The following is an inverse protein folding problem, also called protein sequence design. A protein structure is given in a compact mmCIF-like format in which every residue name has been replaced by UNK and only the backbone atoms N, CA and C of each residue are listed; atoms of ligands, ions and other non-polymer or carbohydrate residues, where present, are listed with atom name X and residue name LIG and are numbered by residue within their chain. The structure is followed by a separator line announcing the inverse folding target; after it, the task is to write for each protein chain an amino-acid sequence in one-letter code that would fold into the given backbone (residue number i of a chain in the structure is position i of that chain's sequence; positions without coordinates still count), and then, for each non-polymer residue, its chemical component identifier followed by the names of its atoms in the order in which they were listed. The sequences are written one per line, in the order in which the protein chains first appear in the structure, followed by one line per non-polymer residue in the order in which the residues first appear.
data_IF_734614872558
#
_entry.id   IF_734614872558
#
_cell.length_a   1.000
_cell.length_b   1.000
_cell.length_c   1.000
_cell.angle_alpha   90.00
_cell.angle_beta   90.00
_cell.angle_gamma   90.00
#
_symmetry.space_group_name_H-M   'P 1'
#
loop_
_entity.id
_entity.type
_entity.pdbx_description
1 polymer ?
#
# COMPACT_ATOMS: atom_id res chain seq x y z
N UNK A 1 10.95 15.78 35.54
CA UNK A 1 10.94 14.99 34.26
C UNK A 1 9.56 14.35 34.02
N UNK A 2 8.86 15.15 33.33
CA UNK A 2 7.37 14.18 33.00
C UNK A 2 7.79 13.96 31.71
N UNK A 3 7.92 12.61 31.37
CA UNK A 3 7.20 12.12 30.10
C UNK A 3 6.05 12.06 29.29
N UNK A 4 5.66 12.67 28.91
CA UNK A 4 4.35 12.11 27.98
C UNK A 4 4.56 11.28 26.81
N UNK A 5 3.95 10.26 27.10
CA UNK A 5 4.21 9.64 25.23
C UNK A 5 3.61 10.47 24.50
N UNK A 6 4.28 10.02 22.92
CA UNK A 6 3.52 11.09 22.22
C UNK A 6 2.12 10.14 21.67
N UNK A 7 1.29 10.74 21.86
CA UNK A 7 0.30 10.21 21.03
C UNK A 7 -0.05 10.33 19.91
N UNK A 8 0.12 9.18 19.26
CA UNK A 8 0.23 8.86 17.75
C UNK A 8 -0.19 7.45 17.90
N UNK A 9 -1.73 7.40 17.81
CA UNK A 9 -2.73 6.40 17.37
C UNK A 9 -3.40 6.92 16.08
N UNK A 10 -3.15 6.74 14.85
CA UNK A 10 -4.15 7.13 14.04
C UNK A 10 -5.03 6.00 14.49
N UNK A 11 -5.82 6.75 14.19
CA UNK A 11 -7.49 6.08 14.98
C UNK A 11 -7.46 4.56 14.41
N UNK A 12 -7.81 3.67 15.47
CA UNK A 12 -8.23 2.19 15.11
C UNK A 12 -9.50 2.06 14.21
N UNK A 13 -9.87 1.50 13.21
CA UNK A 13 -11.10 1.74 12.15
C UNK A 13 -11.17 0.76 11.01
N UNK A 14 -10.56 0.00 11.05
CA UNK A 14 -10.87 -1.56 10.02
C UNK A 14 -9.42 -2.56 10.46
N UNK A 15 -9.77 -3.60 11.52
CA UNK A 15 -8.93 -4.74 12.38
C UNK A 15 -8.34 -6.00 11.48
N UNK A 16 -8.21 -5.66 9.77
CA UNK A 16 -7.53 -6.47 8.99
C UNK A 16 -6.53 -5.14 8.05
N UNK A 17 -5.03 -4.88 8.58
CA UNK A 17 -3.85 -4.28 7.73
C UNK A 17 -4.17 -3.49 6.79
N UNK A 18 -4.94 -2.68 6.81
CA UNK A 18 -5.10 -1.52 5.87
C UNK A 18 -3.83 -0.88 5.70
N UNK A 19 -2.83 -1.30 4.40
CA UNK A 19 -1.59 -0.76 4.02
C UNK A 19 -1.87 0.79 4.16
N UNK A 20 -1.16 1.71 4.49
CA UNK A 20 -1.20 2.87 4.32
C UNK A 20 -0.24 3.41 3.47
N UNK A 21 -0.41 4.85 3.15
CA UNK A 21 0.25 5.48 2.30
C UNK A 21 1.76 5.75 2.45
N UNK A 22 1.91 5.56 3.76
CA UNK A 22 3.44 5.65 3.77
C UNK A 22 4.20 4.31 3.64
N UNK A 23 3.48 3.15 4.27
CA UNK A 23 3.57 1.93 4.03
C UNK A 23 3.83 1.17 2.28
N UNK A 24 3.02 2.01 1.74
CA UNK A 24 3.03 1.61 -0.08
C UNK A 24 3.83 2.40 -0.58
N UNK A 25 4.46 3.84 -0.20
CA UNK A 25 5.87 4.26 -0.30
C UNK A 25 6.69 3.75 0.09
N UNK A 26 6.96 2.81 1.37
CA UNK A 26 8.21 2.28 1.55
C UNK A 26 8.09 0.42 1.06
N UNK A 27 7.07 0.30 0.12
CA UNK A 27 6.83 -0.79 -0.44
C UNK A 27 7.16 -0.67 -1.62
N UNK A 28 7.08 0.67 -2.39
CA UNK A 28 7.73 1.17 -3.68
C UNK A 28 9.43 1.08 -3.83
N UNK A 29 9.52 1.93 -2.41
CA UNK A 29 11.12 2.09 -2.57
C UNK A 29 11.85 0.62 -2.20
N UNK A 30 11.02 -0.56 -1.40
CA UNK A 30 12.03 -1.36 -1.00
C UNK A 30 11.81 -2.52 -2.66
N UNK A 31 10.89 -2.44 -3.68
CA UNK A 31 11.05 -2.70 -4.74
C UNK A 31 11.93 -2.26 -5.84
N UNK A 32 12.42 -0.68 -5.06
CA UNK A 32 13.28 0.04 -6.27
C UNK A 32 12.70 0.34 -7.34
N UNK A 33 11.21 0.91 -6.98
CA UNK A 33 10.05 1.11 -7.98
C UNK A 33 10.46 3.24 -7.71
N UNK A 34 11.39 3.37 -9.13
CA UNK A 34 11.33 5.21 -8.82
C UNK A 34 10.03 6.24 -9.26
N UNK A 35 9.42 5.22 -10.66
CA UNK A 35 7.81 6.03 -11.12
C UNK A 35 6.97 4.97 -11.23
N UNK A 36 6.04 5.70 -11.24
CA UNK A 36 4.82 5.70 -10.77
C UNK A 36 4.33 4.44 -11.81
N UNK A 37 4.40 4.56 -13.09
CA UNK A 37 4.87 3.52 -14.42
C UNK A 37 5.03 2.42 -13.78
N UNK A 38 6.30 2.31 -12.75
CA UNK A 38 6.58 0.77 -12.85
C UNK A 38 5.66 -0.06 -11.74
N UNK A 39 5.64 0.68 -10.71
CA UNK A 39 4.65 -0.07 -10.16
C UNK A 39 3.53 0.04 -10.03
N UNK A 40 2.34 0.30 -11.33
CA UNK A 40 1.73 0.24 -11.94
C UNK A 40 1.60 -0.85 -12.74
N UNK A 41 2.51 -1.19 -13.76
CA UNK A 41 3.32 -2.76 -14.62
C UNK A 41 2.76 -3.50 -13.16
N UNK A 42 3.76 -3.30 -12.37
CA UNK A 42 4.04 -4.66 -11.51
C UNK A 42 2.69 -4.96 -10.89
N UNK A 43 1.74 -4.02 -10.62
CA UNK A 43 0.51 -4.42 -9.91
C UNK A 43 -0.58 -4.11 -10.87
N UNK A 44 -0.43 -4.62 -11.78
CA UNK A 44 -1.18 -4.00 -13.47
C UNK A 44 -2.51 -3.76 -12.74
N UNK A 45 -2.31 -2.14 -12.38
CA UNK A 45 -3.20 -1.24 -12.09
C UNK A 45 -2.83 0.30 -13.16
N UNK A 46 -3.88 1.13 -12.96
CA UNK A 46 -3.32 2.51 -13.82
C UNK A 46 -2.56 3.27 -12.69
N UNK A 47 -1.99 4.22 -13.85
CA UNK A 47 -0.95 5.22 -13.13
C UNK A 47 -1.52 6.23 -11.95
N UNK A 48 -2.98 6.16 -11.96
CA UNK A 48 -3.75 7.36 -11.58
C UNK A 48 -4.35 6.71 -10.23
N UNK A 49 -3.99 5.18 -10.45
CA UNK A 49 -4.42 4.42 -8.66
C UNK A 49 -3.17 4.83 -8.17
N UNK A 50 -2.13 4.22 -8.54
CA UNK A 50 -1.06 4.45 -8.04
C UNK A 50 -0.91 5.94 -7.42
N UNK A 51 -0.93 6.85 -7.94
CA UNK A 51 -1.11 8.06 -7.53
C UNK A 51 -2.03 8.60 -6.25
N UNK A 52 -2.85 7.88 -6.47
CA UNK A 52 -4.19 8.25 -5.30
C UNK A 52 -3.47 7.32 -4.13
N UNK A 53 -2.78 5.97 -4.27
CA UNK A 53 -2.28 5.43 -3.26
C UNK A 53 -0.80 6.00 -2.55
N UNK A 54 -0.13 6.54 -3.56
CA UNK A 54 1.06 7.25 -3.27
C UNK A 54 0.38 8.72 -2.29
N UNK A 55 -0.39 9.17 -2.64
CA UNK A 55 -1.25 10.39 -1.79
C UNK A 55 -2.07 10.25 -0.62
N UNK A 56 -2.23 8.86 -0.31
CA UNK A 56 -3.73 8.76 0.32
C UNK A 56 -4.73 9.46 0.07
N UNK A 57 -4.96 9.92 -1.01
CA UNK A 57 -5.65 10.62 -1.33
C UNK A 57 -6.79 10.91 -2.64
N UNK A 58 -8.04 10.04 -2.86
CA UNK A 58 -8.93 10.21 -3.71
C UNK A 58 -8.79 11.68 -4.63
N UNK A 59 -9.19 11.54 -5.90
CA UNK A 59 -9.31 12.64 -6.77
C UNK A 59 -10.39 13.81 -6.28
N UNK A 60 -11.49 13.35 -5.36
CA UNK A 60 -12.54 13.88 -4.49
C UNK A 60 -11.98 14.19 -3.15
N UNK A 61 -11.03 14.28 -2.84
CA UNK A 61 -10.34 14.61 -1.88
C UNK A 61 -10.34 14.02 -0.62
N UNK A 62 -11.08 12.66 -0.35
CA UNK A 62 -11.61 10.95 0.39
C UNK A 62 -10.15 10.67 0.57
N UNK A 63 -10.37 10.18 2.04
CA UNK A 63 -8.58 9.36 2.26
C UNK A 63 -8.98 8.02 1.23
N UNK A 64 -7.93 7.51 0.67
CA UNK A 64 -7.97 6.08 -0.43
C UNK A 64 -8.21 5.39 0.77
N UNK A 65 -9.27 4.20 0.16
CA UNK A 65 -9.10 2.98 0.60
C UNK A 65 -8.39 1.90 0.27
N UNK A 66 -7.22 1.02 0.77
CA UNK A 66 -6.60 -0.03 0.94
C UNK A 66 -6.87 -1.53 0.95
N UNK A 67 -7.79 -2.36 -0.21
CA UNK A 67 -8.23 -2.85 -0.18
C UNK A 67 -7.22 -3.80 0.35
N UNK A 68 -7.58 -5.21 1.02
CA UNK A 68 -6.93 -6.43 1.76
C UNK A 68 -6.17 -6.69 0.23
N UNK A 69 -6.73 -6.89 -1.07
CA UNK A 69 -6.27 -7.40 -2.52
C UNK A 69 -4.88 -6.71 -2.74
N UNK A 70 -4.98 -5.56 -2.69
CA UNK A 70 -3.58 -4.76 -3.04
C UNK A 70 -2.97 -5.08 -2.07
N UNK A 71 -2.98 -4.58 -0.44
CA UNK A 71 -2.08 -5.37 0.21
C UNK A 71 -1.29 -6.65 0.19
N UNK A 72 -2.01 -7.49 -0.31
CA UNK A 72 -1.97 -8.55 -0.07
C UNK A 72 -0.76 -8.75 -1.38
N UNK A 73 -1.62 -8.32 -2.89
CA UNK A 73 -0.66 -8.31 -4.15
C UNK A 73 0.89 -8.04 -4.00
N UNK A 74 0.88 -6.26 -2.84
CA UNK A 74 2.57 -5.90 -2.77
C UNK A 74 3.07 -6.68 -2.04
N UNK A 75 2.28 -7.76 -1.16
CA UNK A 75 3.70 -8.53 -0.29
C UNK A 75 3.99 -9.76 -0.93
N UNK A 76 3.10 -10.24 -1.82
CA UNK A 76 3.10 -11.32 -2.71
C UNK A 76 4.52 -11.15 -3.82
N UNK A 77 4.13 -9.74 -4.48
CA UNK A 77 5.07 -9.26 -5.38
C UNK A 77 6.28 -9.03 -4.61
N UNK A 78 6.64 -8.62 -3.55
CA UNK A 78 8.16 -8.63 -2.48
C UNK A 78 8.43 -9.71 -2.05
N UNK A 79 7.96 -10.72 -1.73
CA UNK A 79 8.18 -12.07 -1.59
C UNK A 79 8.38 -13.01 -3.00
N UNK A 80 8.09 -12.33 -4.19
CA UNK A 80 8.28 -12.77 -5.37
C UNK A 80 7.35 -14.06 -5.47
N UNK A 81 6.27 -14.03 -4.41
CA UNK A 81 5.55 -15.39 -5.03
C UNK A 81 5.01 -15.59 -6.40
N UNK A 82 5.10 -16.70 -6.50
CA UNK A 82 3.71 -17.37 -8.06
C UNK A 82 2.96 -17.18 -7.87
N UNK A 83 1.80 -16.88 -8.89
CA UNK A 83 -0.09 -16.83 -8.92
C UNK A 83 0.05 -18.15 -8.51
N UNK A 84 -1.05 -18.36 -7.96
CA UNK A 84 -1.71 -19.30 -8.01
C UNK A 84 -2.07 -20.71 -8.47
N UNK A 85 -1.58 -21.60 -8.75
CA UNK A 85 -2.07 -22.49 -9.54
C UNK A 85 -2.55 -23.90 -9.11
N UNK A 86 -3.42 -24.01 -9.70
CA UNK A 86 -4.16 -25.35 -9.37
C UNK A 86 -3.09 -26.57 -8.87
N UNK A 87 -2.54 -27.24 -7.53
CA UNK A 87 -2.25 -28.03 -7.36
C UNK A 87 -2.68 -29.63 -7.88
N UNK A 88 -1.77 -29.41 -9.26
CA UNK A 88 -2.28 -30.88 -9.94
C UNK A 88 -1.47 -32.06 -9.16
#
# INVERSE_FOLDING_TARGET
MSSTPPDSRPDAGHDWGAMTPEAFNDWMDAMGFETREEAAAALRLSVESIKHYRSGRRGDGKPVVYPLTLALACTALFHRLPPWTVRR
#
